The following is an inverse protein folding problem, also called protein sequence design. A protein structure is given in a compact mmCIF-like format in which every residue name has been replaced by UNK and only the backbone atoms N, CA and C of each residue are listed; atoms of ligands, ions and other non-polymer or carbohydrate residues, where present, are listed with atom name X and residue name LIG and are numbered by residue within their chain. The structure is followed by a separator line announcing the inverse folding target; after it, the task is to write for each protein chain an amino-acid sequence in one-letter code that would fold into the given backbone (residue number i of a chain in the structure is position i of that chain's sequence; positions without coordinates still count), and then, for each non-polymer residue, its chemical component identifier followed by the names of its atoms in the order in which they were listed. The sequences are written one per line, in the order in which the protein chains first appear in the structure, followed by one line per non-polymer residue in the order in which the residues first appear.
data_IF_575966307186
#
_entry.id   IF_575966307186
#
_cell.length_a   1.000
_cell.length_b   1.000
_cell.length_c   1.000
_cell.angle_alpha   90.00
_cell.angle_beta   90.00
_cell.angle_gamma   90.00
#
_symmetry.space_group_name_H-M   'P 1'
#
loop_
_entity.id
_entity.type
_entity.pdbx_description
1 polymer ?
#
# COMPACT_ATOMS: atom_id res chain seq x y z
N UNK A 1 7.42 44.67 18.59
CA UNK A 1 7.14 43.33 18.90
C UNK A 1 6.23 42.60 17.87
N UNK A 2 6.95 42.26 16.65
CA UNK A 2 6.72 41.73 15.46
C UNK A 2 6.86 40.06 15.13
N UNK A 3 7.98 39.59 15.90
CA UNK A 3 8.37 38.60 15.47
C UNK A 3 7.49 37.38 15.78
N UNK A 4 6.22 37.43 16.05
CA UNK A 4 5.20 36.51 16.11
C UNK A 4 4.13 35.23 15.37
N UNK A 5 4.32 36.50 14.81
CA UNK A 5 3.41 36.52 13.36
C UNK A 5 4.32 35.50 12.15
N UNK A 6 5.23 36.25 11.81
CA UNK A 6 6.09 35.27 10.30
C UNK A 6 6.33 33.92 10.87
N UNK A 7 6.92 33.44 12.19
CA UNK A 7 6.92 32.26 12.38
C UNK A 7 5.70 31.48 12.40
N UNK A 8 4.54 31.59 12.37
CA UNK A 8 3.90 30.50 12.25
C UNK A 8 3.04 30.64 10.60
N UNK A 9 3.58 31.43 9.96
CA UNK A 9 3.42 31.34 8.99
C UNK A 9 4.33 30.20 7.70
N UNK A 10 5.54 30.57 8.59
CA UNK A 10 6.46 29.81 7.89
C UNK A 10 6.47 27.77 8.19
N UNK A 11 5.57 27.96 9.26
CA UNK A 11 5.43 26.37 9.85
C UNK A 11 4.13 25.99 8.92
N UNK A 12 3.53 26.60 8.60
CA UNK A 12 2.11 26.15 7.84
C UNK A 12 2.47 25.59 6.10
N UNK A 13 3.68 26.91 5.79
CA UNK A 13 3.99 26.15 4.26
C UNK A 13 5.05 25.24 4.09
N UNK A 14 5.88 24.74 5.44
CA UNK A 14 6.23 23.61 5.54
C UNK A 14 6.08 22.96 5.49
N UNK A 15 4.68 22.64 6.41
CA UNK A 15 3.88 21.67 6.24
C UNK A 15 3.04 21.23 5.35
N UNK A 16 2.88 22.04 4.47
CA UNK A 16 1.91 21.88 3.24
C UNK A 16 2.70 21.48 2.15
N UNK A 17 4.36 21.85 2.06
CA UNK A 17 5.12 21.09 1.29
C UNK A 17 5.66 19.68 1.40
N UNK A 18 5.10 19.16 2.86
CA UNK A 18 5.56 18.27 3.21
C UNK A 18 4.51 17.27 2.71
N UNK A 19 3.07 17.88 2.59
CA UNK A 19 2.25 17.15 2.48
C UNK A 19 1.69 16.89 0.86
N UNK A 20 2.17 17.95 0.16
CA UNK A 20 2.23 17.89 -1.13
C UNK A 20 3.72 17.33 -1.97
N UNK A 21 4.33 17.01 -1.44
CA UNK A 21 5.27 15.60 -1.98
C UNK A 21 5.04 14.60 -1.04
N UNK A 22 4.46 14.38 -0.30
CA UNK A 22 3.93 13.15 -0.12
C UNK A 22 3.33 12.10 -1.04
N UNK A 23 1.74 13.20 -1.67
CA UNK A 23 1.33 12.78 -2.80
C UNK A 23 1.87 12.85 -3.80
N UNK A 24 2.85 13.90 -3.86
CA UNK A 24 3.92 13.34 -5.55
C UNK A 24 4.42 11.63 -5.55
N UNK A 25 4.73 11.72 -4.17
CA UNK A 25 6.25 10.50 -4.18
C UNK A 25 5.02 9.36 -4.27
N UNK A 26 3.78 9.30 -4.03
CA UNK A 26 2.89 8.33 -4.30
C UNK A 26 2.90 8.13 -5.62
N UNK A 27 2.19 9.08 -6.21
CA UNK A 27 2.18 9.25 -7.79
C UNK A 27 2.88 8.88 -8.47
N UNK A 28 4.35 8.90 -8.06
CA UNK A 28 5.55 8.56 -8.58
C UNK A 28 5.98 6.95 -8.70
N UNK A 29 5.29 6.99 -7.16
CA UNK A 29 5.75 5.23 -7.36
C UNK A 29 4.57 4.25 -8.09
N UNK A 30 3.57 4.89 -7.88
CA UNK A 30 2.71 3.88 -9.15
C UNK A 30 2.91 4.38 -10.42
N UNK A 31 3.63 4.86 -10.56
CA UNK A 31 3.74 5.60 -12.34
C UNK A 31 2.87 6.46 -13.04
N UNK A 32 1.49 7.33 -12.01
CA UNK A 32 0.78 8.12 -12.26
C UNK A 32 1.23 10.05 -12.60
N UNK A 33 3.00 9.99 -12.36
CA UNK A 33 3.03 11.63 -12.38
C UNK A 33 3.68 11.73 -13.24
N UNK A 34 3.20 12.46 -13.62
CA UNK A 34 3.49 13.52 -14.87
C UNK A 34 4.93 14.30 -14.64
N UNK A 35 5.59 15.05 -15.67
CA UNK A 35 6.85 15.74 -16.00
C UNK A 35 7.04 16.75 -15.30
N UNK A 36 5.45 18.14 -15.18
CA UNK A 36 5.47 19.17 -14.47
C UNK A 36 6.00 18.84 -12.86
N UNK A 37 4.66 18.00 -12.45
CA UNK A 37 5.14 17.22 -11.47
C UNK A 37 6.27 16.55 -10.70
N UNK A 38 6.55 15.79 -11.80
CA UNK A 38 8.40 15.43 -11.32
C UNK A 38 9.44 16.37 -11.26
N UNK A 39 9.21 17.57 -11.87
CA UNK A 39 9.95 18.95 -11.64
C UNK A 39 9.96 19.48 -10.46
N UNK A 40 8.63 19.34 -10.14
CA UNK A 40 7.81 20.08 -8.83
C UNK A 40 8.66 19.30 -7.73
N UNK A 41 8.29 18.32 -7.36
CA UNK A 41 8.84 17.12 -6.64
C UNK A 41 10.37 17.44 -6.04
N UNK A 42 11.24 17.35 -7.77
CA UNK A 42 12.59 17.30 -7.63
C UNK A 42 13.16 18.67 -6.93
N UNK A 43 12.60 19.83 -7.24
CA UNK A 43 12.73 21.34 -6.34
C UNK A 43 12.38 20.93 -4.65
N UNK A 44 11.13 19.79 -4.34
CA UNK A 44 10.86 20.06 -3.27
C UNK A 44 12.01 19.49 -2.39
N UNK A 45 11.95 18.01 -3.16
CA UNK A 45 13.32 17.49 -2.34
C UNK A 45 15.21 17.66 -2.52
N UNK A 46 15.33 18.51 -3.47
CA UNK A 46 16.63 19.34 -3.40
C UNK A 46 16.88 20.62 -2.30
N UNK A 47 15.58 21.28 -2.06
CA UNK A 47 15.24 22.37 -1.04
C UNK A 47 14.96 22.16 0.60
N UNK A 48 14.27 20.43 0.40
CA UNK A 48 13.69 20.45 2.34
C UNK A 48 14.62 18.36 2.19
N UNK A 49 15.49 18.51 3.33
CA UNK A 49 15.98 17.57 3.63
C UNK A 49 15.33 16.48 4.44
N UNK A 50 13.57 17.20 5.39
CA UNK A 50 12.75 16.34 5.52
C UNK A 50 12.07 15.97 4.73
N UNK A 51 11.77 16.04 3.05
CA UNK A 51 10.85 15.76 2.12
C UNK A 51 11.75 14.48 1.87
N UNK A 52 12.86 14.75 2.06
CA UNK A 52 14.06 13.65 1.12
C UNK A 52 13.90 12.77 2.28
N UNK A 53 13.63 12.60 3.59
CA UNK A 53 13.68 11.56 4.62
C UNK A 53 12.09 11.07 4.07
N UNK A 54 11.45 11.31 4.21
CA UNK A 54 10.10 11.10 3.75
C UNK A 54 9.85 10.67 2.63
N UNK A 55 10.00 10.80 1.24
CA UNK A 55 10.65 10.12 0.30
C UNK A 55 11.49 8.96 0.18
N UNK A 56 12.16 8.60 1.44
CA UNK A 56 12.83 7.20 1.73
C UNK A 56 12.21 6.53 2.46
N UNK A 57 11.22 6.93 3.14
CA UNK A 57 10.00 6.50 4.83
C UNK A 57 9.13 5.78 3.30
N UNK A 58 8.57 6.65 1.90
CA UNK A 58 7.11 6.19 1.16
C UNK A 58 7.81 4.98 0.26
N UNK A 59 8.78 5.12 -0.05
CA UNK A 59 9.80 4.17 -0.80
C UNK A 59 9.85 2.92 -0.27
N UNK A 60 10.37 2.86 0.96
CA UNK A 60 10.14 1.69 2.10
C UNK A 60 9.32 1.00 2.46
N UNK A 61 7.70 1.80 2.94
CA UNK A 61 6.61 1.49 2.98
C UNK A 61 5.89 0.37 1.79
N UNK A 62 6.51 1.24 0.53
CA UNK A 62 5.91 0.57 -0.99
C UNK A 62 6.14 -0.16 -0.93
N UNK A 63 7.54 -0.73 -0.67
CA UNK A 63 7.96 -2.18 -1.62
C UNK A 63 8.13 -3.12 -0.20
N UNK A 64 7.73 -2.78 1.09
CA UNK A 64 7.28 -3.66 2.04
C UNK A 64 5.68 -4.16 2.23
N UNK A 65 4.74 -3.03 1.49
CA UNK A 65 3.45 -3.05 1.09
C UNK A 65 3.26 -4.51 -0.31
N UNK A 66 4.12 -4.23 -1.39
CA UNK A 66 4.59 -5.11 -2.73
C UNK A 66 4.75 -6.60 -1.73
N UNK A 67 5.69 -6.54 -1.14
CA UNK A 67 6.23 -7.92 -0.82
C UNK A 67 5.13 -8.86 0.50
N UNK A 68 4.30 -8.09 0.72
CA UNK A 68 3.21 -8.53 1.78
C UNK A 68 2.46 -8.91 1.25
N UNK A 69 1.87 -8.07 0.20
CA UNK A 69 0.68 -8.49 -0.51
C UNK A 69 1.41 -9.73 -1.99
N UNK A 70 2.35 -9.41 -2.54
CA UNK A 70 3.05 -10.57 -3.14
C UNK A 70 2.93 -11.91 -2.63
N UNK A 71 3.77 -11.97 -1.10
CA UNK A 71 3.99 -13.00 -0.53
C UNK A 71 2.74 -14.14 -0.27
N UNK A 72 1.45 -12.90 -0.33
CA UNK A 72 -0.27 -13.26 -0.10
C UNK A 72 -0.46 -13.96 -1.19
N UNK A 73 -0.35 -13.28 -2.54
CA UNK A 73 -0.51 -13.38 -3.52
C UNK A 73 -0.60 -15.16 -3.98
N UNK A 74 1.01 -15.25 -3.36
CA UNK A 74 1.53 -16.37 -4.14
C UNK A 74 1.27 -18.01 -3.37
N UNK A 75 0.81 -17.34 -1.34
CA UNK A 75 0.86 -18.37 -0.75
C UNK A 75 -0.66 -18.93 -1.00
N UNK A 76 -1.92 -17.91 -1.44
CA UNK A 76 -2.89 -18.36 -1.57
C UNK A 76 -3.17 -19.12 -2.67
N UNK A 77 -2.07 -18.96 -3.42
CA UNK A 77 -2.35 -19.60 -5.31
C UNK A 77 -1.68 -21.62 -5.03
N UNK A 78 -0.13 -21.19 -3.77
CA UNK A 78 -0.54 -22.56 -3.23
C UNK A 78 -1.67 -22.87 -2.64
N UNK A 79 -2.36 -22.51 -1.85
CA UNK A 79 -3.26 -23.64 -1.61
C UNK A 79 -4.71 -23.81 -2.36
N UNK A 80 -4.92 -23.44 -3.54
CA UNK A 80 -5.53 -23.76 -4.69
C UNK A 80 -5.66 -24.87 -4.86
N UNK A 81 -4.55 -26.22 -4.23
CA UNK A 81 -4.02 -27.52 -4.20
C UNK A 81 -4.47 -28.77 -3.46
N UNK A 82 -5.86 -28.49 -2.73
CA UNK A 82 -6.68 -29.48 -1.98
C UNK A 82 -8.46 -28.89 -2.17
N UNK A 83 -8.75 -30.22 -2.28
CA UNK A 83 -10.33 -29.88 -2.09
C UNK A 83 -10.81 -30.39 -0.90
N UNK A 84 -10.74 -29.37 0.15
CA UNK A 84 -11.31 -29.11 1.22
C UNK A 84 -12.82 -29.57 1.42
N UNK A 85 -13.22 -31.06 0.56
CA UNK A 85 -14.36 -31.44 1.21
C UNK A 85 -14.31 -33.14 1.48
N UNK A 86 -14.52 -32.84 2.95
CA UNK A 86 -14.29 -34.37 3.18
C UNK A 86 -14.56 -34.45 4.99
N UNK A 87 -14.37 -33.19 5.42
CA UNK A 87 -15.01 -33.71 6.79
C UNK A 87 -15.66 -32.89 7.96
N UNK A 88 -16.25 -31.76 7.00
CA UNK A 88 -17.60 -30.78 7.85
C UNK A 88 -18.77 -31.83 7.37
N UNK A 89 -19.33 -32.32 8.97
CA UNK A 89 -20.39 -32.48 8.99
C UNK A 89 -20.34 -34.50 9.20
N UNK A 90 -20.07 -35.13 10.55
CA UNK A 90 -20.93 -36.18 10.64
C UNK A 90 -21.99 -36.32 10.94
N UNK A 91 -23.12 -36.73 10.31
CA UNK A 91 -23.98 -36.58 10.46
C UNK A 91 -25.47 -36.69 9.75
N UNK A 92 -25.04 -36.90 8.32
CA UNK A 92 -25.87 -36.99 6.84
C UNK A 92 -25.73 -38.03 6.17
N UNK A 93 -25.61 -38.99 6.69
CA UNK A 93 -26.19 -40.65 6.27
C UNK A 93 -27.38 -40.78 6.41
N UNK A 94 -28.18 -40.22 5.41
CA UNK A 94 -29.42 -41.17 5.81
C UNK A 94 -30.62 -40.37 4.25
N UNK A 95 -30.26 -39.39 3.65
CA UNK A 95 -31.43 -39.05 2.75
C UNK A 95 -31.25 -40.23 1.76
N UNK A 96 -32.53 -40.44 1.13
CA UNK A 96 -32.66 -41.06 0.14
C UNK A 96 -32.84 -40.72 -0.81
N UNK A 97 -31.55 -40.86 -2.32
CA UNK A 97 -31.88 -40.00 -3.52
C UNK A 97 -29.95 -39.66 -3.79
N UNK A 98 -29.26 -40.06 -3.43
CA UNK A 98 -27.58 -40.35 -3.82
C UNK A 98 -27.00 -41.61 -4.26
N UNK A 99 -26.60 -41.57 -5.65
CA UNK A 99 -26.38 -42.99 -6.27
C UNK A 99 -25.48 -43.42 -5.38
N UNK A 100 -25.59 -44.67 -4.77
CA UNK A 100 -23.89 -45.57 -4.53
C UNK A 100 -23.47 -45.72 -5.93
N UNK A 101 -21.73 -45.93 -5.94
CA UNK A 101 -21.24 -46.21 -6.34
C UNK A 101 -20.96 -47.44 -5.85
N UNK A 102 -20.97 -48.35 -6.46
CA UNK A 102 -20.74 -49.95 -6.18
C UNK A 102 -19.07 -49.87 -6.95
N UNK A 103 -18.17 -50.48 -6.40
CA UNK A 103 -17.03 -51.50 -6.53
C UNK A 103 -17.24 -52.53 -7.12
#
# INVERSE_FOLDING_TARGET
MNNRFENRSQSSDFEGQIEESEALIWDLLDDELDEADFARLVSLLEENSTVRSRYVDCVQLHVDLQEYFGQKALNEKQRGGTPVVANALPGLAGLPGFPTVIQ
#
